data_IF_601926719453
#
_entry.id   IF_601926719453
#
_cell.length_a   1.000
_cell.length_b   1.000
_cell.length_c   1.000
_cell.angle_alpha   90.00
_cell.angle_beta   90.00
_cell.angle_gamma   90.00
#
_symmetry.space_group_name_H-M   'P 1'
#
loop_
_entity.id
_entity.type
_entity.pdbx_description
1 polymer ?
#
# COMPACT_ATOMS: atom_id res chain seq x y z
N UNK A 1 -6.33 -56.38 12.31
CA UNK A 1 -6.75 -55.57 13.49
C UNK A 1 -6.30 -54.34 13.92
N UNK A 2 -6.11 -52.77 13.37
CA UNK A 2 -6.35 -51.76 14.25
C UNK A 2 -4.47 -51.23 14.04
N UNK A 3 -4.36 -50.26 13.36
CA UNK A 3 -3.51 -49.38 13.41
C UNK A 3 -3.79 -47.69 12.44
N UNK A 4 -4.68 -47.33 13.35
CA UNK A 4 -5.85 -46.18 13.08
C UNK A 4 -4.91 -44.69 13.61
N UNK A 5 -4.60 -43.69 12.53
CA UNK A 5 -4.30 -41.79 12.66
C UNK A 5 -3.26 -41.66 13.19
N UNK A 6 -2.60 -41.20 12.30
CA UNK A 6 -1.48 -40.21 12.14
C UNK A 6 -1.95 -39.06 10.67
N UNK A 7 -3.11 -38.97 10.50
CA UNK A 7 -3.43 -37.72 9.57
C UNK A 7 -4.26 -37.06 10.58
N UNK A 8 -3.41 -35.98 11.37
CA UNK A 8 -4.26 -35.08 12.35
C UNK A 8 -3.10 -34.23 12.36
N UNK A 9 -3.76 -32.57 11.88
CA UNK A 9 -3.35 -31.61 12.12
C UNK A 9 -2.80 -31.23 10.60
N UNK A 10 -2.61 -31.53 9.75
CA UNK A 10 -1.62 -31.30 8.16
C UNK A 10 -3.02 -30.80 7.30
N UNK A 11 -4.17 -31.56 7.37
CA UNK A 11 -4.98 -31.35 6.31
C UNK A 11 -6.19 -30.32 6.63
N UNK A 12 -5.93 -30.15 8.20
CA UNK A 12 -7.13 -28.89 8.08
C UNK A 12 -7.21 -27.56 7.32
N UNK A 13 -6.28 -27.54 6.93
CA UNK A 13 -5.22 -26.45 6.67
C UNK A 13 -5.32 -26.16 5.02
N UNK A 14 -6.40 -26.82 4.55
CA UNK A 14 -6.06 -27.30 2.85
C UNK A 14 -7.79 -26.82 2.30
N UNK A 15 -8.74 -26.42 3.18
CA UNK A 15 -10.37 -26.04 2.96
C UNK A 15 -10.99 -25.12 2.23
N UNK A 16 -9.78 -24.00 2.67
CA UNK A 16 -10.30 -22.31 2.55
C UNK A 16 -9.66 -21.78 0.84
N UNK A 17 -10.21 -22.23 0.15
CA UNK A 17 -9.94 -21.41 -1.61
C UNK A 17 -8.92 -20.85 -2.07
N UNK A 18 -8.55 -21.54 -2.93
CA UNK A 18 -6.77 -21.45 -3.48
C UNK A 18 -6.18 -20.12 -4.49
N UNK A 19 -7.40 -18.92 -3.90
CA UNK A 19 -7.41 -17.53 -4.26
C UNK A 19 -6.34 -16.55 -3.30
N UNK A 20 -5.33 -16.22 -3.61
CA UNK A 20 -4.52 -15.52 -2.34
C UNK A 20 -5.29 -13.99 -2.52
N UNK A 21 -6.23 -13.40 -3.28
CA UNK A 21 -6.73 -12.15 -3.47
C UNK A 21 -8.23 -12.40 -3.96
N UNK A 22 -9.05 -12.15 -2.78
CA UNK A 22 -10.70 -11.92 -3.27
C UNK A 22 -11.30 -10.57 -3.09
N UNK A 23 -11.75 -10.11 -4.09
CA UNK A 23 -12.81 -8.96 -4.49
C UNK A 23 -14.08 -8.76 -4.05
N UNK A 24 -14.51 -9.29 -2.66
CA UNK A 24 -15.22 -9.06 -2.16
C UNK A 24 -15.18 -8.08 -0.55
N UNK A 25 -16.80 -8.30 0.01
CA UNK A 25 -16.60 -7.15 1.77
C UNK A 25 -15.98 -8.27 2.27
N UNK A 26 -15.12 -7.89 3.09
CA UNK A 26 -14.23 -8.62 3.78
C UNK A 26 -15.15 -9.18 5.30
N UNK A 27 -15.20 -10.47 5.40
CA UNK A 27 -16.18 -11.00 6.69
C UNK A 27 -15.68 -11.13 7.45
N UNK A 28 -14.79 -10.34 8.19
CA UNK A 28 -14.32 -10.17 9.74
C UNK A 28 -14.46 -11.12 10.49
N UNK A 29 -15.40 -11.38 11.11
CA UNK A 29 -15.93 -12.68 11.80
C UNK A 29 -15.00 -14.12 11.47
N UNK A 30 -15.32 -14.39 10.51
CA UNK A 30 -15.24 -15.80 9.59
C UNK A 30 -13.78 -15.63 9.57
N UNK A 31 -13.18 -14.91 9.11
CA UNK A 31 -11.46 -14.78 8.98
C UNK A 31 -11.02 -14.87 10.06
N UNK A 32 -11.34 -13.79 11.04
CA UNK A 32 -10.59 -14.34 12.18
C UNK A 32 -10.45 -15.38 13.35
N UNK A 33 -11.21 -16.07 12.69
CA UNK A 33 -11.61 -18.01 13.22
C UNK A 33 -10.25 -18.71 12.41
N UNK A 34 -9.70 -17.83 11.53
CA UNK A 34 -8.45 -19.34 10.76
C UNK A 34 -7.66 -18.58 10.64
N UNK A 35 -7.37 -16.56 10.63
CA UNK A 35 -6.06 -16.06 10.29
C UNK A 35 -5.89 -14.95 11.68
N UNK A 36 -5.01 -14.15 11.90
CA UNK A 36 -4.84 -12.83 11.89
C UNK A 36 -5.28 -11.92 10.47
N UNK A 37 -5.55 -11.08 10.77
CA UNK A 37 -6.37 -9.90 9.72
C UNK A 37 -5.80 -8.75 10.31
N UNK A 38 -5.02 -8.12 9.39
CA UNK A 38 -4.70 -6.98 9.98
C UNK A 38 -5.07 -5.82 8.32
N UNK A 39 -5.58 -4.53 8.77
CA UNK A 39 -5.81 -3.32 7.69
C UNK A 39 -4.69 -2.58 8.10
N UNK A 40 -3.74 -2.95 6.74
CA UNK A 40 -2.01 -2.54 6.55
C UNK A 40 -1.87 -1.29 6.17
N UNK A 41 -3.07 -1.00 5.95
CA UNK A 41 -2.94 0.67 5.50
C UNK A 41 -3.98 1.96 5.38
N UNK A 42 -3.68 2.79 6.78
CA UNK A 42 -4.73 3.48 7.35
C UNK A 42 -4.03 4.88 7.84
N UNK A 43 -4.59 6.19 7.59
CA UNK A 43 -4.08 7.17 8.23
C UNK A 43 -4.69 7.84 9.27
N UNK A 44 -3.78 8.45 10.13
CA UNK A 44 -4.46 9.68 11.24
C UNK A 44 -4.49 10.20 10.88
N UNK A 45 -4.46 11.43 11.96
CA UNK A 45 -4.49 13.16 12.01
C UNK A 45 -3.51 13.88 12.23
N UNK A 46 -2.29 12.59 12.22
CA UNK A 46 -0.72 12.70 12.13
C UNK A 46 -0.39 13.36 10.67
N UNK A 47 -1.34 12.61 10.01
CA UNK A 47 -1.36 13.14 8.55
C UNK A 47 -2.30 13.74 7.90
N UNK A 48 -3.55 13.15 7.00
CA UNK A 48 -4.33 13.72 6.28
C UNK A 48 -5.73 12.83 6.51
N UNK A 49 -5.53 11.63 8.15
CA UNK A 49 -6.52 11.03 8.19
C UNK A 49 -7.65 12.21 9.12
N UNK A 50 -8.65 11.69 9.38
CA UNK A 50 -9.59 12.80 10.19
C UNK A 50 -9.42 12.15 11.65
N UNK A 51 -9.44 11.34 12.02
CA UNK A 51 -9.59 10.57 13.60
C UNK A 51 -8.10 10.57 14.70
N UNK A 52 -8.11 10.56 15.72
CA UNK A 52 -7.45 10.35 16.43
C UNK A 52 -6.85 9.11 16.62
N UNK A 53 -6.14 8.46 17.39
CA UNK A 53 -5.26 7.22 17.72
C UNK A 53 -6.37 6.74 18.35
N UNK A 54 -6.83 7.16 19.77
CA UNK A 54 -7.84 6.78 21.07
C UNK A 54 -9.14 5.92 19.75
N UNK A 55 -9.50 6.73 19.34
CA UNK A 55 -10.66 6.82 18.16
C UNK A 55 -10.69 5.58 17.28
N UNK A 56 -9.44 5.43 16.48
CA UNK A 56 -8.79 4.57 15.99
C UNK A 56 -8.88 3.43 16.65
N UNK A 57 -7.93 3.22 17.84
CA UNK A 57 -7.92 2.15 18.48
C UNK A 57 -9.15 1.90 19.22
N UNK A 58 -10.70 3.01 19.39
CA UNK A 58 -11.75 1.72 19.87
C UNK A 58 -12.95 1.16 18.53
N UNK A 59 -12.27 1.81 17.47
CA UNK A 59 -12.58 0.79 16.48
C UNK A 59 -11.49 -0.26 16.01
N UNK A 60 -11.02 -0.27 16.18
CA UNK A 60 -9.62 -1.46 15.98
C UNK A 60 -10.33 -2.21 17.11
N UNK A 61 -10.58 -2.23 17.96
CA UNK A 61 -11.11 -2.84 19.53
C UNK A 61 -12.40 -3.87 19.21
N UNK A 62 -13.38 -2.74 18.30
CA UNK A 62 -14.61 -3.22 18.25
C UNK A 62 -14.49 -4.17 16.87
N UNK A 63 -13.61 -3.83 16.04
CA UNK A 63 -13.26 -4.97 15.01
C UNK A 63 -12.50 -5.94 15.36
N UNK A 64 -11.75 -6.22 15.99
CA UNK A 64 -10.86 -7.07 16.99
C UNK A 64 -10.29 -7.44 15.59
N UNK A 65 -10.12 -7.06 14.57
CA UNK A 65 -8.55 -6.95 13.87
C UNK A 65 -7.23 -5.96 13.95
N UNK A 66 -6.21 -6.23 13.67
CA UNK A 66 -5.03 -5.70 13.71
C UNK A 66 -4.99 -4.68 13.17
N UNK A 67 -3.92 -3.80 12.97
CA UNK A 67 -3.73 -1.97 12.32
C UNK A 67 -2.72 -1.91 12.06
N UNK A 68 -2.02 -1.17 10.97
CA UNK A 68 -1.10 -0.67 10.56
C UNK A 68 -1.53 0.88 10.11
N UNK A 69 -0.82 1.71 11.36
CA UNK A 69 -1.07 2.96 11.07
C UNK A 69 0.26 3.40 10.48
N UNK A 70 -0.05 4.31 9.20
CA UNK A 70 1.11 4.33 7.55
C UNK A 70 1.02 6.25 7.46
N UNK A 71 0.34 7.19 8.33
CA UNK A 71 0.70 8.09 8.27
C UNK A 71 2.06 8.85 7.17
N UNK A 72 1.66 9.32 6.61
CA UNK A 72 2.67 10.06 5.28
C UNK A 72 3.55 10.39 5.68
N UNK A 73 5.02 10.54 6.18
CA UNK A 73 5.86 10.94 6.38
C UNK A 73 6.14 11.09 7.89
N UNK A 74 5.23 11.07 8.59
CA UNK A 74 5.17 10.65 9.97
C UNK A 74 4.91 9.87 10.80
N UNK A 75 5.45 9.51 12.21
CA UNK A 75 5.73 8.43 12.70
C UNK A 75 4.64 8.58 14.38
N UNK A 76 4.13 9.44 14.49
CA UNK A 76 3.38 9.91 15.84
C UNK A 76 2.46 9.02 15.74
N UNK A 77 1.57 8.76 14.92
CA UNK A 77 -0.02 8.07 14.85
C UNK A 77 0.66 6.40 14.97
N UNK A 78 1.33 6.37 14.59
CA UNK A 78 2.13 4.61 14.40
C UNK A 78 2.72 4.34 15.87
N UNK A 79 3.67 5.34 17.02
CA UNK A 79 4.08 5.52 18.23
C UNK A 79 3.26 5.42 19.12
N UNK A 80 1.74 5.92 18.71
CA UNK A 80 1.28 6.21 19.72
C UNK A 80 -0.22 5.43 19.93
N UNK A 81 -0.05 4.53 19.04
CA UNK A 81 -0.86 3.22 18.45
C UNK A 81 -0.09 2.18 19.25
N UNK A 82 1.20 2.18 19.00
CA UNK A 82 1.87 0.86 19.97
C UNK A 82 1.81 1.05 21.59
N UNK A 83 1.37 2.22 22.02
CA UNK A 83 1.09 2.46 23.37
C UNK A 83 -0.23 1.22 23.85
N UNK A 84 -1.30 1.26 22.96
CA UNK A 84 -2.09 -0.22 23.12
C UNK A 84 -2.05 -1.03 23.20
N UNK A 85 -0.86 -1.50 24.38
CA UNK A 85 -0.12 -3.06 24.11
C UNK A 85 -2.03 -4.13 24.12
N UNK A 86 -3.28 -3.94 23.97
CA UNK A 86 -4.21 -5.08 23.43
C UNK A 86 -4.08 -4.87 22.69
N UNK A 87 -3.75 -4.24 21.72
CA UNK A 87 -4.00 -4.20 20.22
C UNK A 87 -2.93 -4.67 19.13
N UNK A 88 -3.21 -5.48 18.56
CA UNK A 88 -2.20 -5.73 17.39
C UNK A 88 -1.95 -5.02 16.89
N UNK A 89 -0.80 -3.95 16.56
CA UNK A 89 -0.52 -2.75 15.97
C UNK A 89 0.64 -3.53 15.17
N UNK A 90 0.91 -2.94 14.21
CA UNK A 90 2.23 -2.98 13.32
C UNK A 90 2.74 -1.92 12.95
N UNK A 91 4.00 -1.54 13.48
CA UNK A 91 4.68 -0.18 12.88
C UNK A 91 4.72 -0.30 12.04
N UNK A 92 4.36 1.32 11.31
CA UNK A 92 4.30 1.20 9.84
C UNK A 92 4.46 2.88 9.66
N UNK A 93 5.08 3.27 8.53
CA UNK A 93 5.06 4.59 7.72
C UNK A 93 4.91 4.24 6.13
N UNK A 94 3.79 5.36 5.48
CA UNK A 94 4.09 5.70 4.14
C UNK A 94 4.72 7.22 3.55
N UNK A 95 6.05 6.80 3.03
CA UNK A 95 6.55 7.90 2.41
C UNK A 95 6.54 8.47 1.26
N UNK A 96 6.05 9.30 1.05
CA UNK A 96 6.37 10.16 -0.05
C UNK A 96 8.09 10.44 -1.10
N UNK A 97 8.49 9.54 -1.90
CA UNK A 97 9.69 9.72 -2.20
C UNK A 97 9.70 11.17 -3.65
N UNK A 98 10.83 11.54 -3.69
CA UNK A 98 11.06 12.86 -4.20
C UNK A 98 10.52 12.80 -5.13
N UNK A 99 10.23 11.71 -6.55
CA UNK A 99 9.33 11.88 -7.57
C UNK A 99 8.03 11.38 -7.08
N UNK A 100 7.11 11.89 -6.31
CA UNK A 100 5.75 11.99 -5.98
C UNK A 100 5.25 10.48 -5.52
N UNK A 101 6.07 9.56 -5.57
CA UNK A 101 5.45 8.45 -5.37
C UNK A 101 5.51 8.00 -4.01
N UNK A 102 5.10 7.23 -3.61
CA UNK A 102 4.60 6.29 -2.16
C UNK A 102 5.01 5.08 -2.03
N UNK A 103 5.54 4.85 -1.01
CA UNK A 103 6.23 3.73 -0.22
C UNK A 103 5.99 3.34 1.13
N UNK A 104 5.63 1.90 1.25
CA UNK A 104 5.07 1.50 2.37
C UNK A 104 6.33 0.73 3.02
N UNK A 105 6.58 1.07 4.77
CA UNK A 105 7.56 0.26 5.02
C UNK A 105 7.19 -0.06 6.66
N UNK A 106 6.97 -1.30 6.84
CA UNK A 106 6.27 -1.54 8.16
C UNK A 106 7.89 -2.32 8.50
N UNK A 107 8.12 -2.23 10.36
CA UNK A 107 9.16 -2.19 10.98
C UNK A 107 8.75 -3.84 12.03
N UNK A 108 9.39 -4.94 12.25
CA UNK A 108 9.41 -5.68 13.15
C UNK A 108 9.15 -5.44 14.69
N UNK A 109 10.02 -4.08 14.81
CA UNK A 109 10.39 -3.43 16.05
C UNK A 109 10.34 -1.78 16.13
N UNK A 110 9.33 -1.16 16.85
CA UNK A 110 8.75 0.05 17.39
C UNK A 110 10.23 0.67 17.07
N UNK A 111 11.15 0.86 17.48
CA UNK A 111 12.38 1.29 17.55
C UNK A 111 13.45 0.96 16.40
N UNK A 112 12.93 0.34 15.25
CA UNK A 112 13.58 0.05 14.28
C UNK A 112 12.91 1.25 13.05
N UNK A 113 11.43 1.57 13.27
CA UNK A 113 11.15 2.83 12.83
C UNK A 113 11.44 4.05 13.60
N UNK A 114 11.59 4.43 14.44
CA UNK A 114 11.66 5.25 15.27
C UNK A 114 13.76 5.66 14.39
N UNK A 115 14.38 4.97 14.38
CA UNK A 115 16.02 4.88 13.93
C UNK A 115 15.79 5.49 12.48
N UNK A 116 14.76 4.75 11.81
CA UNK A 116 14.97 5.06 10.48
C UNK A 116 14.40 6.27 10.14
N UNK A 117 13.10 6.90 11.23
CA UNK A 117 12.56 8.21 10.98
C UNK A 117 13.66 9.03 10.98
N UNK A 118 14.32 9.27 12.41
CA UNK A 118 14.93 10.21 12.80
C UNK A 118 16.06 9.92 11.85
N UNK A 119 17.05 9.43 11.75
CA UNK A 119 18.17 9.47 11.04
C UNK A 119 18.57 9.21 9.76
N UNK A 120 17.39 8.66 8.59
CA UNK A 120 17.35 8.26 7.84
C UNK A 120 16.51 8.83 6.70
N UNK A 121 15.13 9.50 7.65
CA UNK A 121 14.27 10.46 6.96
C UNK A 121 14.49 11.57 7.08
N UNK A 122 13.73 11.81 8.57
CA UNK A 122 13.63 13.53 9.09
C UNK A 122 14.20 14.79 8.40
N UNK A 123 15.98 14.56 8.14
CA UNK A 123 16.76 15.20 7.85
C UNK A 123 15.94 15.75 5.94
N UNK A 124 15.37 14.75 5.74
CA UNK A 124 15.21 14.72 4.05
C UNK A 124 13.83 15.49 4.04
N UNK A 125 12.80 15.74 5.06
CA UNK A 125 11.72 15.73 4.79
C UNK A 125 11.28 17.25 4.09
N UNK A 126 10.17 17.57 4.02
CA UNK A 126 10.01 18.80 3.26
C UNK A 126 9.38 19.97 4.92
N UNK A 127 8.85 20.67 4.54
CA UNK A 127 8.31 22.04 5.46
C UNK A 127 7.20 21.67 6.19
N UNK A 128 6.34 20.76 4.97
CA UNK A 128 4.92 20.03 5.34
C UNK A 128 5.02 18.82 5.33
N UNK A 129 3.96 18.26 6.31
CA UNK A 129 4.06 16.21 6.28
C UNK A 129 3.68 15.85 5.00
N UNK A 130 2.85 16.30 4.41
CA UNK A 130 1.94 15.98 3.18
C UNK A 130 3.51 15.96 2.05
N UNK A 131 4.25 17.19 2.33
CA UNK A 131 5.39 16.99 1.03
C UNK A 131 6.30 15.68 0.71
N UNK A 132 6.82 16.04 -0.74
CA UNK A 132 8.04 14.77 -0.93
C UNK A 132 9.09 15.15 -0.48
N UNK A 133 9.82 13.84 0.29
CA UNK A 133 10.94 14.06 0.74
C UNK A 133 11.96 14.32 0.03
N UNK A 134 13.34 14.52 0.17
CA UNK A 134 14.17 15.03 -0.85
C UNK A 134 15.26 13.20 -1.73
N UNK A 135 14.71 12.29 -1.01
CA UNK A 135 15.06 11.37 -1.15
C UNK A 135 14.73 10.33 -2.47
N UNK A 136 15.22 9.77 -3.54
CA UNK A 136 14.63 9.21 -4.57
C UNK A 136 14.05 7.57 -3.77
N UNK A 137 13.38 7.09 -4.57
CA UNK A 137 12.94 5.90 -4.06
C UNK A 137 13.77 5.17 -4.19
N UNK A 138 15.12 5.19 -4.86
CA UNK A 138 16.16 3.95 -4.57
C UNK A 138 16.89 4.49 -3.26
N UNK A 139 16.98 5.81 -2.90
CA UNK A 139 17.46 5.65 -1.89
C UNK A 139 16.98 5.55 -0.81
N UNK A 140 15.42 6.18 -0.63
CA UNK A 140 14.70 5.42 0.70
C UNK A 140 14.53 3.91 0.50
N UNK A 141 14.31 3.10 -0.37
CA UNK A 141 14.67 1.31 -0.04
C UNK A 141 15.54 1.43 0.36
N UNK A 142 16.91 1.77 -0.29
CA UNK A 142 18.79 1.37 0.60
C UNK A 142 18.31 1.55 2.16
N UNK A 143 18.04 3.19 1.89
CA UNK A 143 17.84 3.74 3.82
C UNK A 143 16.99 2.68 4.52
N UNK A 144 15.71 1.98 4.06
CA UNK A 144 14.77 1.11 4.97
C UNK A 144 15.73 -0.33 5.33
N UNK A 145 16.48 -0.79 4.02
CA UNK A 145 16.59 -1.84 4.14
C UNK A 145 18.24 -2.28 4.83
N UNK A 146 18.56 -0.99 5.63
CA UNK A 146 19.77 -0.89 6.79
C UNK A 146 18.71 -1.48 8.18
N UNK A 147 17.25 -1.38 8.13
CA UNK A 147 16.52 -1.83 9.14
C UNK A 147 15.75 -3.13 8.45
N UNK A 148 15.32 -4.41 9.81
CA UNK A 148 14.37 -5.32 9.52
C UNK A 148 13.22 -5.21 8.86
N UNK A 149 12.83 -4.47 8.01
CA UNK A 149 11.25 -4.45 7.72
C UNK A 149 11.52 -5.32 6.59
N UNK A 150 9.31 -4.98 6.36
CA UNK A 150 9.51 -5.34 5.16
C UNK A 150 8.50 -4.40 4.18
N UNK A 151 8.99 -3.77 2.88
CA UNK A 151 8.97 -2.88 1.70
C UNK A 151 7.91 -3.33 0.96
N UNK A 152 6.59 -2.54 0.60
CA UNK A 152 5.74 -2.33 -0.08
C UNK A 152 5.65 -1.54 -0.94
N UNK A 153 5.02 -1.92 -2.15
CA UNK A 153 4.55 -0.63 -2.89
C UNK A 153 2.87 -1.12 -2.97
N UNK A 154 2.66 0.24 -2.21
CA UNK A 154 1.37 0.69 -2.38
C UNK A 154 0.75 1.35 -3.66
N UNK A 155 -0.66 0.92 -3.86
CA UNK A 155 -1.29 0.94 -5.01
C UNK A 155 -0.37 1.50 -6.05
N UNK A 156 0.22 0.44 -6.73
CA UNK A 156 1.51 0.72 -7.78
C UNK A 156 0.99 1.57 -9.13
N UNK A 157 -0.58 0.91 -9.40
CA UNK A 157 -1.63 1.80 -10.08
C UNK A 157 -2.44 2.72 -9.39
N UNK A 158 -2.06 3.70 -9.21
CA UNK A 158 -3.15 4.84 -8.97
C UNK A 158 -3.41 6.29 -9.97
N UNK A 159 -5.14 6.40 -9.86
CA UNK A 159 -5.96 7.66 -10.56
C UNK A 159 -4.36 9.15 -10.22
N UNK A 160 -4.12 9.20 -9.11
CA UNK A 160 -3.68 10.39 -8.68
C UNK A 160 -1.94 10.20 -9.15
N UNK A 161 -1.16 9.10 -9.75
CA UNK A 161 0.41 9.04 -10.42
C UNK A 161 0.76 8.77 -9.17
N UNK A 162 0.52 8.60 -7.85
CA UNK A 162 1.46 8.37 -6.75
C UNK A 162 1.75 7.03 -6.34
N UNK A 163 1.42 5.94 -7.20
CA UNK A 163 2.05 4.63 -7.25
C UNK A 163 3.10 4.64 -8.07
N UNK A 164 3.92 3.35 -7.81
CA UNK A 164 5.61 3.17 -8.44
C UNK A 164 4.87 2.92 -10.04
N UNK A 165 4.11 2.50 -10.35
CA UNK A 165 3.72 2.63 -11.86
C UNK A 165 3.75 3.47 -12.71
N UNK A 166 4.12 4.94 -12.07
CA UNK A 166 3.69 5.99 -13.05
C UNK A 166 4.81 6.55 -13.86
N UNK A 167 4.92 7.33 -14.72
CA UNK A 167 5.55 7.90 -16.03
C UNK A 167 6.78 8.39 -15.38
N UNK A 168 7.01 8.84 -13.71
CA UNK A 168 8.30 9.33 -13.48
C UNK A 168 9.01 8.45 -13.33
N UNK A 169 8.70 7.23 -13.36
CA UNK A 169 10.08 6.09 -13.38
C UNK A 169 9.95 5.79 -15.21
N UNK A 170 11.23 5.35 -15.89
CA UNK A 170 11.39 4.87 -17.26
C UNK A 170 11.29 3.43 -16.78
N UNK A 171 10.63 2.71 -17.55
CA UNK A 171 10.59 1.35 -17.63
C UNK A 171 11.37 0.61 -17.04
N UNK A 172 12.53 0.21 -17.39
CA UNK A 172 14.23 0.36 -16.68
C UNK A 172 14.04 0.61 -15.40
N UNK A 173 14.16 1.74 -14.94
CA UNK A 173 14.06 2.35 -13.75
C UNK A 173 12.79 1.37 -12.78
N UNK A 174 11.39 1.49 -12.93
CA UNK A 174 10.49 0.75 -12.71
C UNK A 174 10.68 -0.83 -12.24
N UNK A 175 11.04 -1.37 -13.13
CA UNK A 175 11.59 -2.75 -13.37
C UNK A 175 12.53 -3.20 -12.19
N UNK A 176 13.61 -2.22 -11.97
CA UNK A 176 14.66 -2.57 -10.77
C UNK A 176 13.64 -1.96 -9.21
N UNK A 177 12.81 -1.07 -9.69
CA UNK A 177 12.24 -0.88 -7.87
C UNK A 177 11.46 -1.72 -7.79
N UNK A 178 10.42 -2.49 -8.56
CA UNK A 178 9.84 -3.82 -8.65
C UNK A 178 10.76 -5.00 -7.96
N UNK A 179 11.72 -4.90 -8.43
CA UNK A 179 12.18 -6.25 -7.76
C UNK A 179 13.09 -5.85 -6.51
N UNK A 180 13.18 -4.47 -5.85
CA UNK A 180 13.79 -4.41 -4.77
C UNK A 180 12.46 -4.16 -3.58
N UNK A 181 11.44 -4.79 -3.94
CA UNK A 181 10.40 -4.53 -3.03
C UNK A 181 10.25 -6.17 -2.55
N UNK A 182 9.53 -5.91 -1.32
CA UNK A 182 9.19 -7.63 -0.66
C UNK A 182 7.76 -7.66 -0.83
N UNK A 183 6.39 -6.89 -1.41
CA UNK A 183 5.44 -6.87 -1.40
C UNK A 183 4.42 -5.70 -2.72
N UNK A 184 3.62 -5.83 -3.00
CA UNK A 184 2.52 -5.11 -3.55
C UNK A 184 1.45 -5.12 -2.64
N UNK A 185 0.84 -4.17 -2.26
CA UNK A 185 -0.51 -3.92 -2.66
C UNK A 185 -1.41 -4.36 -3.40
N UNK A 186 -1.99 -5.06 -3.44
CA UNK A 186 -3.31 -6.07 -4.59
C UNK A 186 -4.31 -5.46 -4.46
N UNK A 187 -5.14 -4.70 -3.16
CA UNK A 187 -6.22 -4.11 -3.20
C UNK A 187 -5.63 -3.18 -1.75
N UNK A 188 -6.10 -2.15 -3.02
CA UNK A 188 -6.20 -0.53 -2.17
C UNK A 188 -7.87 0.13 -2.37
N UNK A 189 -8.55 -0.31 -1.34
CA UNK A 189 -9.78 0.08 -0.56
C UNK A 189 -10.09 1.66 -1.63
N UNK A 190 -9.36 2.64 -1.51
CA UNK A 190 -9.68 3.86 -1.77
C UNK A 190 -9.07 4.23 -3.57
N UNK A 191 -8.79 2.86 -3.65
CA UNK A 191 -8.39 2.74 -5.34
C UNK A 191 -9.81 2.15 -6.22
N UNK A 192 -9.69 1.89 -7.67
CA UNK A 192 -9.98 2.32 -8.84
C UNK A 192 -10.03 0.72 -9.03
N UNK A 193 -11.20 -0.17 -9.02
CA UNK A 193 -11.15 -1.78 -9.03
C UNK A 193 -10.18 -2.26 -10.22
N UNK A 194 -10.08 -1.75 -11.41
CA UNK A 194 -9.34 -1.55 -12.80
C UNK A 194 -8.08 -1.33 -11.59
N UNK A 195 -7.54 -1.03 -11.42
CA UNK A 195 -6.15 -0.45 -10.70
C UNK A 195 -5.89 -1.47 -9.84
N UNK A 196 -6.80 -2.01 -9.03
CA UNK A 196 -6.47 -2.92 -7.93
C UNK A 196 -6.22 -4.48 -9.12
N UNK A 197 -7.31 -4.94 -10.31
CA UNK A 197 -6.91 -5.69 -10.87
C UNK A 197 -5.46 -5.76 -11.55
N UNK A 198 -4.89 -4.70 -11.71
CA UNK A 198 -4.28 -4.34 -12.43
C UNK A 198 -2.67 -4.33 -11.34
N UNK A 199 -2.90 -4.21 -10.41
CA UNK A 199 -2.20 -4.59 -8.92
C UNK A 199 -1.72 -5.65 -8.77
N UNK A 200 -3.18 -6.65 -9.01
CA UNK A 200 -2.81 -8.45 -8.60
C UNK A 200 -2.21 -8.91 -9.39
N UNK A 201 -2.44 -8.47 -10.75
CA UNK A 201 -2.03 -9.13 -11.60
C UNK A 201 -0.13 -9.13 -11.59
N UNK A 202 -0.08 -7.80 -11.20
CA UNK A 202 1.69 -7.60 -10.92
C UNK A 202 1.94 -8.16 -9.98
N UNK A 203 1.24 -8.50 -8.60
CA UNK A 203 1.87 -9.03 -8.00
C UNK A 203 1.94 -10.89 -8.00
N UNK A 204 1.32 -10.91 -8.84
CA UNK A 204 1.22 -12.41 -9.37
C UNK A 204 2.72 -12.75 -10.09
N UNK A 205 2.73 -11.78 -11.24
CA UNK A 205 3.69 -11.54 -12.31
C UNK A 205 5.13 -11.53 -11.14
N UNK A 206 5.28 -11.00 -10.26
CA UNK A 206 6.54 -10.74 -9.53
C UNK A 206 6.94 -11.93 -8.74
N UNK A 207 5.74 -13.07 -8.25
CA UNK A 207 5.82 -14.14 -7.12
C UNK A 207 6.28 -12.69 -6.11
N UNK A 208 5.16 -12.07 -5.60
CA UNK A 208 5.50 -10.93 -4.59
C UNK A 208 4.56 -11.16 -3.13
N UNK A 209 4.89 -10.21 -2.38
CA UNK A 209 4.52 -10.98 -0.61
C UNK A 209 3.01 -9.92 -1.51
N UNK A 210 1.74 -10.05 -1.00
CA UNK A 210 0.04 -9.80 -1.63
C UNK A 210 -0.26 -8.80 -0.34
N UNK A 211 -0.31 -7.78 -0.42
CA UNK A 211 -0.74 -6.75 1.31
C UNK A 211 -2.64 -6.34 0.53
N UNK A 212 -3.19 -5.98 1.49
CA UNK A 212 -4.66 -4.68 0.92
C UNK A 212 -3.96 -4.26 2.26
N UNK A 213 -5.00 -2.83 2.01
CA UNK A 213 -5.72 -1.84 3.02
C UNK A 213 -6.31 -1.62 2.50
N UNK A 214 -6.95 -0.50 3.68
CA UNK A 214 -8.02 0.27 3.51
C UNK A 214 -7.74 2.25 2.74
N UNK A 215 -6.66 2.50 2.92
CA UNK A 215 -6.39 3.45 2.34
C UNK A 215 -7.70 4.14 2.92
N UNK A 216 -7.44 4.46 4.37
CA UNK A 216 -8.36 4.76 5.41
C UNK A 216 -7.83 5.93 5.71
N UNK A 217 -9.03 7.55 5.63
CA UNK A 217 -8.64 8.68 6.13
C UNK A 217 -10.22 8.29 7.03
N UNK A 218 -10.46 7.79 7.75
CA UNK A 218 -12.07 7.84 8.32
C UNK A 218 -12.61 6.30 8.99
N UNK A 219 -12.45 6.86 9.98
CA UNK A 219 -13.30 5.27 10.54
C UNK A 219 -14.01 4.37 10.29
N UNK A 220 -15.06 4.40 9.09
CA UNK A 220 -15.83 4.03 8.21
C UNK A 220 -15.25 3.30 7.42
N UNK A 221 -13.99 3.72 6.91
CA UNK A 221 -13.07 2.88 5.77
C UNK A 221 -12.33 1.68 6.18
N UNK A 222 -11.92 1.94 7.94
CA UNK A 222 -11.33 0.79 8.15
C UNK A 222 -11.62 -0.85 8.45
N UNK A 223 -10.67 -1.43 7.30
CA UNK A 223 -11.25 -3.16 7.29
C UNK A 223 -12.08 -3.15 6.28
N UNK A 224 -12.02 -2.03 5.22
CA UNK A 224 -12.65 -2.34 3.74
C UNK A 224 -12.05 -3.57 2.83
N UNK A 225 -10.08 -3.16 2.91
CA UNK A 225 -9.33 -4.37 2.62
C UNK A 225 -8.77 -4.54 3.62
N UNK A 226 -8.16 -5.83 3.72
CA UNK A 226 -7.46 -6.81 4.80
C UNK A 226 -6.22 -7.30 4.45
N UNK A 227 -5.44 -7.64 4.73
CA UNK A 227 -4.61 -9.10 5.12
C UNK A 227 -4.54 -9.51 5.46
N UNK A 228 -4.54 -11.10 5.24
CA UNK A 228 -4.69 -12.45 6.05
C UNK A 228 -3.60 -13.05 6.19
N UNK A 229 -3.18 -13.73 7.01
CA UNK A 229 -2.29 -14.96 7.02
C UNK A 229 -2.90 -16.00 8.15
N UNK A 230 -2.46 -17.15 8.30
CA UNK A 230 -2.33 -18.29 9.10
C UNK A 230 -1.10 -18.23 9.58
N UNK A 231 -1.47 -17.51 10.82
CA UNK A 231 -0.04 -17.23 12.01
C UNK A 231 -0.84 -16.74 13.09
N UNK A 232 0.13 -16.34 14.15
CA UNK A 232 -0.49 -15.89 15.25
C UNK A 232 -0.52 -14.52 15.46
N UNK A 233 -0.95 -13.70 15.80
CA UNK A 233 -1.12 -12.28 15.85
C UNK A 233 -0.14 -11.75 16.30
N UNK A 234 1.47 -11.75 16.04
CA UNK A 234 2.54 -11.29 16.46
C UNK A 234 2.94 -10.71 14.82
N UNK A 235 3.83 -9.30 15.13
CA UNK A 235 4.36 -8.88 14.27
C UNK A 235 5.50 -9.47 13.50
N UNK A 236 6.24 -10.37 13.78
CA UNK A 236 6.90 -10.93 13.00
C UNK A 236 6.55 -12.37 12.38
N UNK A 237 6.08 -12.99 12.95
CA UNK A 237 5.21 -13.67 12.29
C UNK A 237 4.17 -13.06 11.16
N UNK A 238 3.67 -12.66 11.32
CA UNK A 238 2.64 -11.24 10.41
C UNK A 238 3.61 -11.18 9.00
N UNK A 239 4.62 -10.09 9.53
CA UNK A 239 5.46 -10.20 8.16
C UNK A 239 6.48 -10.94 7.57
N UNK A 240 6.86 -11.60 8.42
CA UNK A 240 7.33 -13.34 7.62
C UNK A 240 6.29 -13.53 6.79
N UNK A 241 4.86 -13.86 7.01
CA UNK A 241 4.43 -14.37 6.20
C UNK A 241 3.75 -13.03 5.08
N UNK A 242 4.20 -12.07 4.93
CA UNK A 242 3.94 -11.30 3.98
C UNK A 242 4.91 -11.84 2.81
N UNK A 243 6.55 -11.60 3.69
CA UNK A 243 7.88 -11.94 2.55
C UNK A 243 7.76 -13.03 2.49
N UNK A 244 7.60 -14.17 2.91
CA UNK A 244 7.07 -15.72 2.02
C UNK A 244 5.96 -15.89 1.34
N UNK A 245 5.68 -14.96 1.29
CA UNK A 245 4.42 -14.94 -0.02
C UNK A 245 3.18 -15.92 0.42
N UNK A 246 2.92 -16.37 2.00
CA UNK A 246 2.03 -16.77 2.55
C UNK A 246 0.73 -16.18 3.37
N UNK A 247 0.62 -14.87 2.71
CA UNK A 247 -0.50 -14.39 2.61
C UNK A 247 -2.04 -14.22 1.27
N UNK A 248 -3.13 -13.55 1.88
CA UNK A 248 -4.42 -13.92 1.22
C UNK A 248 -4.70 -12.28 1.28
N UNK A 249 -5.23 -11.77 0.56
CA UNK A 249 -5.77 -10.33 0.47
C UNK A 249 -7.27 -10.46 0.21
N UNK A 250 -8.39 -9.80 1.08
CA UNK A 250 -9.57 -9.93 1.07
C UNK A 250 -9.99 -8.28 1.31
N UNK A 251 -10.36 -7.79 0.24
CA UNK A 251 -11.62 -6.34 0.16
C UNK A 251 -12.38 -5.90 -1.11
N UNK A 252 -13.09 -5.23 -0.71
CA UNK A 252 -14.19 -4.57 -1.93
C UNK A 252 -13.88 -2.52 -1.98
N UNK A 253 -13.75 -1.91 -2.87
CA UNK A 253 -13.90 -0.17 -3.02
C UNK A 253 -14.80 0.19 -2.33
N UNK A 254 -13.97 1.54 -2.19
CA UNK A 254 -15.04 2.06 -1.54
C UNK A 254 -16.17 2.78 -2.62
N UNK A 255 -17.35 2.91 -2.50
CA UNK A 255 -18.45 3.55 -3.58
C UNK A 255 -18.53 4.58 -4.07
N UNK A 256 -18.18 4.88 -5.54
CA UNK A 256 -17.55 6.37 -6.07
C UNK A 256 -18.85 7.64 -5.30
N UNK A 257 -19.49 7.16 -4.71
CA UNK A 257 -20.53 8.98 -4.29
C UNK A 257 -19.77 9.00 -3.10
N UNK A 258 -19.41 7.83 -2.28
CA UNK A 258 -18.62 8.35 -0.99
C UNK A 258 -16.91 9.01 -0.75
N UNK A 259 -16.36 8.35 -2.33
CA UNK A 259 -15.27 8.83 -2.81
C UNK A 259 -14.92 10.30 -3.18
N UNK A 260 -16.32 11.41 -3.32
CA UNK A 260 -16.34 12.18 -3.67
C UNK A 260 -16.22 13.32 -2.41
N UNK A 261 -17.05 12.73 -1.25
CA UNK A 261 -16.25 12.81 -0.24
C UNK A 261 -15.13 13.43 0.58
N UNK A 262 -14.15 12.28 0.20
CA UNK A 262 -13.20 11.63 0.69
C UNK A 262 -12.27 12.37 -0.13
N UNK A 263 -12.21 12.43 -1.32
CA UNK A 263 -11.41 12.96 -2.58
C UNK A 263 -11.58 14.56 -2.19
N UNK A 264 -12.59 15.23 -2.17
CA UNK A 264 -12.50 16.65 -1.39
C UNK A 264 -11.52 17.19 -0.63
N UNK A 265 -11.37 16.26 0.22
CA UNK A 265 -10.02 16.37 1.54
C UNK A 265 -8.74 16.33 0.66
N UNK A 266 -8.77 15.25 -0.42
CA UNK A 266 -7.32 15.08 -0.97
C UNK A 266 -7.20 15.76 -2.17
N UNK A 267 -8.17 16.37 -2.63
CA UNK A 267 -8.47 17.68 -3.52
C UNK A 267 -8.22 18.97 -2.55
N UNK A 268 -8.08 19.41 -1.41
CA UNK A 268 -8.13 20.32 -0.75
C UNK A 268 -6.55 20.66 -0.54
N UNK A 269 -5.78 19.64 0.22
CA UNK A 269 -4.66 19.54 0.68
C UNK A 269 -3.67 19.44 -0.82
N UNK A 270 -3.91 18.13 -1.84
CA UNK A 270 -3.60 18.41 -2.61
C UNK A 270 -3.67 19.79 -3.33
N UNK A 271 -4.64 20.60 -3.17
CA UNK A 271 -4.60 21.91 -4.28
C UNK A 271 -3.38 23.19 -3.22
N UNK A 272 -3.16 23.11 -1.97
CA UNK A 272 -2.01 23.90 -1.89
C UNK A 272 -0.49 23.43 -2.52
N UNK A 273 -0.28 22.10 -2.30
CA UNK A 273 1.05 21.36 -2.99
C UNK A 273 0.54 21.24 -4.48
N UNK A 274 -0.86 21.74 -4.96
CA UNK A 274 -0.83 21.63 -6.68
C UNK A 274 -0.18 22.82 -7.38
N UNK A 275 0.40 23.52 -6.53
CA UNK A 275 1.19 24.69 -7.54
C UNK A 275 2.29 23.93 -8.02
N UNK A 276 3.37 23.19 -7.12
CA UNK A 276 4.30 22.51 -8.05
C UNK A 276 4.14 21.34 -8.53
N UNK A 277 2.93 20.28 -7.86
CA UNK A 277 2.04 19.05 -8.79
C UNK A 277 1.49 19.46 -9.85
N UNK A 278 0.44 20.26 -10.20
CA UNK A 278 0.11 21.38 -11.24
C UNK A 278 1.13 21.38 -12.35
N UNK A 279 2.05 22.60 -12.12
CA UNK A 279 3.19 22.86 -12.45
C UNK A 279 4.00 21.83 -13.45
N UNK A 280 4.09 20.51 -12.60
CA UNK A 280 4.56 19.30 -13.34
C UNK A 280 3.55 18.58 -14.04
N UNK A 281 2.28 18.25 -13.56
CA UNK A 281 1.29 17.47 -14.51
C UNK A 281 0.28 18.26 -15.56
N UNK A 282 1.09 19.48 -15.58
CA UNK A 282 0.44 20.24 -16.86
C UNK A 282 1.64 20.37 -18.51
N UNK A 283 2.87 20.28 -17.26
CA UNK A 283 3.52 20.16 -18.20
C UNK A 283 3.64 18.47 -18.72
N UNK A 284 3.42 17.87 -18.19
CA UNK A 284 3.23 16.13 -18.72
C UNK A 284 1.90 16.11 -19.19
N UNK A 285 0.50 16.56 -18.74
CA UNK A 285 -0.29 16.79 -19.77
C UNK A 285 -0.16 16.70 -21.29
N UNK A 286 0.62 18.12 -21.34
CA UNK A 286 1.40 18.29 -22.36
C UNK A 286 2.76 17.09 -22.83
N UNK A 287 3.46 17.09 -22.32
CA UNK A 287 4.37 16.11 -23.05
C UNK A 287 3.72 14.52 -23.05
N UNK A 288 2.19 14.35 -22.46
CA UNK A 288 1.60 12.64 -23.06
C UNK A 288 0.89 12.77 -24.30
N UNK A 289 0.34 14.35 -24.21
CA UNK A 289 -0.32 14.70 -25.59
C UNK A 289 0.43 14.33 -26.62
N UNK A 290 2.00 15.37 -26.23
CA UNK A 290 2.58 15.04 -27.43
C UNK A 290 3.44 14.15 -27.53
N UNK A 291 3.51 12.84 -26.55
CA UNK A 291 4.07 11.93 -26.76
C UNK A 291 3.15 11.15 -27.90
N UNK A 292 1.71 11.03 -27.60
CA UNK A 292 0.68 10.40 -28.02
C UNK A 292 0.71 10.72 -29.36
N UNK A 293 0.89 12.18 -29.72
CA UNK A 293 0.90 12.73 -31.28
C UNK A 293 1.88 12.55 -31.98
N UNK A 294 3.02 11.83 -31.52
CA UNK A 294 4.58 11.49 -32.13
C UNK A 294 4.06 10.20 -32.39
N UNK A 295 3.93 9.13 -31.59
CA UNK A 295 2.94 7.49 -31.85
C UNK A 295 2.12 7.53 -32.76
N UNK A 296 0.74 8.32 -32.58
CA UNK A 296 0.19 8.61 -34.33
C UNK A 296 0.68 8.67 -35.83
N UNK A 297 1.44 10.31 -35.04
CA UNK A 297 1.95 10.53 -36.43
C UNK A 297 2.66 9.33 -37.01
N UNK A 298 3.73 8.70 -36.16
CA UNK A 298 4.83 7.94 -36.57
C UNK A 298 3.96 6.24 -36.99
N UNK A 299 3.06 5.87 -36.91
CA UNK A 299 2.05 4.89 -37.22
C UNK A 299 1.56 5.76 -38.43
N UNK A 300 0.65 6.61 -38.73
CA UNK A 300 0.08 6.99 -40.25
C UNK A 300 1.77 7.02 -41.01
N UNK A 301 2.48 7.61 -40.72
CA UNK A 301 3.80 7.58 -41.18
C UNK A 301 4.22 6.39 -42.01
N UNK A 302 4.47 5.22 -41.48
CA UNK A 302 4.75 3.82 -41.33
C UNK A 302 4.00 3.02 -42.25
N UNK A 303 1.71 3.62 -42.42
CA UNK A 303 1.31 3.16 -42.83
C UNK A 303 1.39 3.85 -44.35
N UNK A 304 1.65 5.08 -44.28
CA UNK A 304 1.69 5.80 -45.84
C UNK A 304 2.87 5.27 -45.97
N UNK A 305 4.20 5.03 -45.62
CA UNK A 305 5.30 4.10 -46.77
C UNK A 305 5.01 2.81 -47.01
N UNK A 306 4.07 2.02 -46.50
CA UNK A 306 3.44 0.62 -47.28
C UNK A 306 2.79 0.60 -47.60
N UNK A 307 1.94 1.82 -48.35
CA UNK A 307 1.10 1.51 -49.62
C UNK A 307 1.58 2.58 -50.86
N UNK A 308 2.94 2.13 -50.79
CA UNK A 308 3.71 2.94 -52.00
C UNK A 308 5.25 1.71 -52.27
N UNK A 309 4.46 0.72 -51.88
CA UNK A 309 5.75 -0.41 -52.10
C UNK A 309 4.70 -1.42 -53.25
#
# INVERSE_FOLDING_TARGET
>A
MGSANRASACDAAQSLNPHRVHFARPDLDRLRESAAVVDMHFHSRYSDGSNDIEAIAGRVRKMGIGIAVTDHNAIGGALEMARHRDIFSIPGIEVTSREGAHLLVYFYEIHDLIRFYEKDLRPFLGKEVMSSCALSMESLIACARQYKCVIVFPHPFSAAYVGVCNPMFSSIRQQYLLASADGIEAINAGNLHKWNMDSTLLGFNLDAGLTGGSDGHNLFQFGRAVTCAACAKDRAAFLDSVRDRATRVVGKEINILRKVTSNGMKLRSNFRNSSELFGKNIRYGYALIHSRSRQVRDRMRRRGKSAYR
#
